data_IF_144700172681
#
_entry.id   IF_144700172681
#
_cell.length_a   1.000
_cell.length_b   1.000
_cell.length_c   1.000
_cell.angle_alpha   90.00
_cell.angle_beta   90.00
_cell.angle_gamma   90.00
#
_symmetry.space_group_name_H-M   'P 1'
#
loop_
_entity.id
_entity.type
_entity.pdbx_description
1 polymer ?
2 branched ?
3 branched ?
4 non-polymer ?
5 water ?
#
# COMPACT_ATOMS: atom_id res chain seq x y z
N UNK A 39 16.83 16.43 -10.23
CA UNK A 39 17.05 14.95 -10.37
C UNK A 39 17.01 14.11 -9.10
N UNK A 40 16.91 14.76 -7.93
CA UNK A 40 16.82 14.07 -6.63
C UNK A 40 15.55 14.42 -5.81
N UNK A 41 14.71 15.34 -6.30
CA UNK A 41 13.55 15.80 -5.54
C UNK A 41 12.49 14.71 -5.37
N UNK A 42 11.79 14.71 -4.24
CA UNK A 42 10.65 13.80 -4.02
C UNK A 42 9.52 14.07 -5.03
N UNK A 43 8.82 12.99 -5.43
CA UNK A 43 7.63 13.12 -6.29
C UNK A 43 6.35 12.88 -5.48
N UNK A 44 5.47 13.89 -5.46
CA UNK A 44 4.23 13.85 -4.67
C UNK A 44 3.01 13.33 -5.44
N UNK A 45 3.25 12.71 -6.60
CA UNK A 45 2.24 11.93 -7.36
C UNK A 45 2.63 10.43 -7.39
N UNK A 46 3.54 10.03 -6.48
CA UNK A 46 4.02 8.65 -6.34
C UNK A 46 3.73 8.16 -4.92
N UNK A 47 2.88 7.12 -4.82
CA UNK A 47 2.32 6.62 -3.55
C UNK A 47 2.84 5.20 -3.27
N UNK A 48 3.51 4.98 -2.13
CA UNK A 48 4.09 3.68 -1.84
C UNK A 48 3.35 3.04 -0.65
N UNK A 49 2.78 1.84 -0.88
CA UNK A 49 1.97 1.16 0.16
C UNK A 49 2.85 0.65 1.31
N UNK A 50 2.52 1.09 2.53
CA UNK A 50 3.34 0.90 3.73
C UNK A 50 2.51 0.20 4.83
N UNK A 51 3.15 -0.74 5.53
CA UNK A 51 2.54 -1.60 6.56
C UNK A 51 3.22 -1.34 7.90
N UNK A 52 2.40 -1.05 8.94
CA UNK A 52 2.87 -0.65 10.29
C UNK A 52 2.60 -1.69 11.37
N UNK A 53 2.50 -2.96 10.97
CA UNK A 53 2.01 -4.04 11.84
C UNK A 53 3.12 -4.95 12.41
N UNK A 54 4.39 -4.59 12.17
CA UNK A 54 5.52 -5.39 12.67
C UNK A 54 5.91 -5.02 14.12
N UNK A 55 6.28 -6.02 14.91
CA UNK A 55 6.75 -5.79 16.28
C UNK A 55 8.14 -6.32 16.52
N UNK A 56 8.79 -5.84 17.59
CA UNK A 56 10.03 -6.41 18.08
C UNK A 56 10.00 -6.57 19.60
N UNK A 57 10.90 -7.41 20.11
CA UNK A 57 11.08 -7.51 21.58
C UNK A 57 11.45 -6.16 22.19
N UNK A 58 12.31 -5.39 21.49
CA UNK A 58 12.79 -4.09 22.01
C UNK A 58 11.67 -3.12 22.38
N UNK A 59 10.66 -3.02 21.51
CA UNK A 59 9.60 -2.02 21.68
C UNK A 59 8.30 -2.66 22.19
N UNK A 60 7.79 -3.66 21.45
CA UNK A 60 6.47 -4.27 21.71
C UNK A 60 6.49 -5.39 22.75
N UNK A 61 7.66 -5.99 22.96
CA UNK A 61 7.81 -7.22 23.77
C UNK A 61 7.48 -8.51 23.04
N UNK A 62 7.24 -8.42 21.73
CA UNK A 62 6.78 -9.54 20.93
C UNK A 62 7.10 -9.26 19.47
N UNK A 63 7.49 -10.28 18.71
CA UNK A 63 7.77 -10.17 17.28
C UNK A 63 6.49 -10.31 16.41
N UNK A 64 5.60 -9.34 16.59
CA UNK A 64 4.30 -9.31 15.88
C UNK A 64 4.49 -9.33 14.36
N UNK A 65 3.64 -10.11 13.66
CA UNK A 65 3.65 -10.30 12.20
C UNK A 65 4.85 -11.12 11.65
N UNK A 66 6.05 -11.00 12.23
CA UNK A 66 7.13 -11.93 11.88
C UNK A 66 6.68 -13.37 12.21
N UNK A 67 5.91 -13.49 13.32
CA UNK A 67 5.09 -14.68 13.63
C UNK A 67 3.71 -14.50 12.98
N UNK A 68 3.22 -15.51 12.27
CA UNK A 68 1.95 -15.37 11.50
C UNK A 68 1.34 -16.76 11.27
N UNK A 69 0.02 -16.85 11.37
CA UNK A 69 -0.71 -18.09 11.02
C UNK A 69 -0.54 -18.43 9.53
N UNK A 70 -0.46 -19.73 9.21
CA UNK A 70 -0.45 -20.20 7.82
C UNK A 70 -1.93 -20.32 7.39
N UNK A 71 -2.23 -19.79 6.20
CA UNK A 71 -3.61 -19.78 5.70
C UNK A 71 -4.02 -21.18 5.21
N UNK A 72 -5.24 -21.64 5.58
CA UNK A 72 -5.74 -22.87 4.98
C UNK A 72 -6.03 -22.67 3.49
N UNK A 73 -5.96 -23.77 2.73
CA UNK A 73 -6.25 -23.75 1.28
C UNK A 73 -7.78 -23.53 1.13
N UNK A 74 -8.19 -22.45 0.41
CA UNK A 74 -9.63 -22.20 0.17
C UNK A 74 -10.40 -23.32 -0.55
N UNK A 75 -9.70 -24.15 -1.32
CA UNK A 75 -10.33 -25.26 -2.07
C UNK A 75 -10.26 -26.58 -1.32
N UNK A 81 -5.71 -27.79 10.00
CA UNK A 81 -4.68 -27.45 10.99
C UNK A 81 -3.34 -27.09 10.31
N UNK A 82 -3.29 -25.97 9.56
CA UNK A 82 -2.09 -25.65 8.78
C UNK A 82 -0.88 -25.19 9.61
N UNK A 83 -1.10 -24.72 10.84
CA UNK A 83 -0.02 -24.31 11.72
C UNK A 83 0.31 -22.83 11.67
N UNK A 84 1.44 -22.50 12.32
CA UNK A 84 1.88 -21.11 12.49
C UNK A 84 3.39 -20.99 12.32
N UNK A 85 3.82 -19.91 11.66
CA UNK A 85 5.23 -19.53 11.55
C UNK A 85 5.59 -18.82 12.87
N UNK A 86 6.65 -19.26 13.61
CA UNK A 86 6.83 -18.75 14.99
C UNK A 86 7.52 -17.38 15.15
N UNK A 87 8.08 -16.82 14.06
CA UNK A 87 8.75 -15.51 14.17
C UNK A 87 10.05 -15.52 14.96
N UNK A 88 10.72 -16.67 14.98
CA UNK A 88 12.07 -16.79 15.54
C UNK A 88 13.08 -16.19 14.56
N UNK A 89 14.35 -16.06 14.98
CA UNK A 89 15.37 -15.57 14.06
C UNK A 89 15.46 -16.44 12.80
N UNK A 90 15.31 -17.74 12.98
CA UNK A 90 15.43 -18.72 11.90
C UNK A 90 14.20 -18.83 10.98
N UNK A 91 13.00 -18.55 11.52
CA UNK A 91 11.73 -18.84 10.82
C UNK A 91 10.73 -17.65 10.95
N UNK A 92 10.73 -16.79 9.93
CA UNK A 92 9.83 -15.62 9.86
C UNK A 92 8.83 -15.79 8.72
N UNK A 93 7.75 -14.99 8.77
CA UNK A 93 6.63 -15.09 7.84
C UNK A 93 6.87 -14.31 6.52
N UNK A 94 7.95 -14.69 5.83
CA UNK A 94 8.34 -14.12 4.53
C UNK A 94 9.22 -15.15 3.83
N UNK A 95 9.20 -15.10 2.48
CA UNK A 95 10.18 -15.85 1.68
C UNK A 95 11.53 -15.10 1.55
N UNK A 96 11.59 -13.82 1.99
CA UNK A 96 12.81 -12.99 2.02
C UNK A 96 13.16 -12.64 3.49
N UNK A 97 14.31 -11.97 3.69
CA UNK A 97 14.80 -11.63 5.04
C UNK A 97 15.20 -10.13 5.08
N UNK A 98 14.57 -9.31 5.96
CA UNK A 98 14.88 -7.88 5.98
C UNK A 98 16.34 -7.54 6.38
N UNK A 99 16.95 -6.57 5.68
CA UNK A 99 18.25 -5.99 6.12
C UNK A 99 18.20 -5.49 7.57
N UNK A 100 17.06 -4.91 7.98
CA UNK A 100 16.87 -4.37 9.33
C UNK A 100 16.44 -5.40 10.37
N UNK A 101 16.34 -6.68 9.98
CA UNK A 101 15.95 -7.75 10.88
C UNK A 101 14.47 -7.74 11.26
N UNK A 102 14.14 -8.41 12.39
CA UNK A 102 12.77 -8.48 12.90
C UNK A 102 12.43 -7.18 13.65
N UNK A 103 12.16 -6.13 12.87
CA UNK A 103 12.01 -4.77 13.41
C UNK A 103 10.60 -4.45 13.93
N UNK A 104 10.51 -3.41 14.77
CA UNK A 104 9.20 -2.85 15.19
C UNK A 104 8.82 -1.59 14.39
N UNK A 105 7.56 -1.56 13.92
CA UNK A 105 6.99 -0.36 13.29
C UNK A 105 6.77 0.80 14.29
N UNK A 106 6.94 0.54 15.59
CA UNK A 106 6.86 1.57 16.63
C UNK A 106 8.25 1.98 17.16
N UNK A 107 9.33 1.53 16.53
CA UNK A 107 10.72 1.89 16.95
C UNK A 107 11.10 3.20 16.21
N UNK A 108 11.23 4.34 16.93
CA UNK A 108 11.54 5.59 16.21
C UNK A 108 12.83 5.52 15.38
N UNK A 109 13.80 4.70 15.78
CA UNK A 109 15.04 4.59 15.03
C UNK A 109 14.84 3.83 13.69
N UNK A 110 13.97 2.81 13.69
CA UNK A 110 13.59 2.11 12.44
C UNK A 110 12.85 3.10 11.52
N UNK A 111 11.94 3.89 12.09
CA UNK A 111 11.13 4.81 11.26
C UNK A 111 12.02 5.85 10.58
N UNK A 112 13.03 6.36 11.30
CA UNK A 112 14.02 7.28 10.70
C UNK A 112 14.66 6.67 9.45
N UNK A 113 15.13 5.43 9.60
CA UNK A 113 15.77 4.69 8.50
C UNK A 113 14.79 4.48 7.31
N UNK A 114 13.54 4.11 7.60
CA UNK A 114 12.53 3.98 6.54
C UNK A 114 12.32 5.30 5.77
N UNK A 115 12.27 6.43 6.48
CA UNK A 115 12.08 7.71 5.78
C UNK A 115 13.31 8.05 4.91
N UNK A 116 14.53 7.74 5.38
CA UNK A 116 15.73 7.87 4.54
C UNK A 116 15.65 7.00 3.28
N UNK A 117 15.06 5.80 3.41
CA UNK A 117 14.84 4.92 2.24
C UNK A 117 13.82 5.52 1.23
N UNK A 118 12.73 6.11 1.74
CA UNK A 118 11.77 6.84 0.86
C UNK A 118 12.49 7.98 0.10
N UNK A 119 13.36 8.72 0.80
CA UNK A 119 14.13 9.79 0.13
C UNK A 119 15.03 9.22 -0.99
N UNK A 120 15.71 8.10 -0.72
CA UNK A 120 16.53 7.45 -1.75
C UNK A 120 15.70 7.02 -2.97
N UNK A 121 14.48 6.53 -2.74
CA UNK A 121 13.57 6.08 -3.79
C UNK A 121 12.82 7.23 -4.51
N UNK A 122 12.89 8.45 -3.94
CA UNK A 122 12.19 9.64 -4.48
C UNK A 122 10.65 9.55 -4.36
N UNK A 123 10.16 8.68 -3.47
CA UNK A 123 8.71 8.44 -3.30
C UNK A 123 8.17 9.41 -2.23
N UNK A 124 7.37 10.40 -2.64
CA UNK A 124 6.93 11.45 -1.74
C UNK A 124 5.74 11.15 -0.84
N UNK A 125 4.96 10.11 -1.13
CA UNK A 125 3.76 9.80 -0.33
C UNK A 125 3.79 8.34 0.16
N UNK A 126 3.60 8.21 1.50
CA UNK A 126 3.49 6.95 2.21
C UNK A 126 1.98 6.66 2.39
N UNK A 127 1.51 5.54 1.81
CA UNK A 127 0.08 5.17 1.85
C UNK A 127 -0.12 4.08 2.93
N UNK A 128 -0.53 4.54 4.12
CA UNK A 128 -0.49 3.75 5.36
C UNK A 128 -1.71 2.82 5.53
N UNK A 129 -1.45 1.51 5.64
CA UNK A 129 -2.50 0.54 5.97
C UNK A 129 -3.27 0.97 7.22
N UNK A 130 -4.59 0.83 7.21
CA UNK A 130 -5.42 1.29 8.34
C UNK A 130 -6.61 0.34 8.58
N UNK A 131 -6.61 -0.27 9.78
CA UNK A 131 -7.50 -1.40 10.13
C UNK A 131 -8.54 -1.06 11.22
N UNK A 132 -8.62 0.21 11.64
CA UNK A 132 -9.58 0.61 12.68
C UNK A 132 -9.44 -0.24 13.96
N UNK A 133 -8.20 -0.38 14.44
CA UNK A 133 -7.90 -1.21 15.62
C UNK A 133 -8.45 -0.60 16.94
N UNK A 134 -8.55 0.74 16.98
CA UNK A 134 -9.11 1.44 18.16
C UNK A 134 -8.34 1.11 19.43
N UNK A 135 -7.02 1.13 19.35
CA UNK A 135 -6.20 0.91 20.53
C UNK A 135 -5.00 1.83 20.58
N UNK A 136 -4.46 1.95 21.79
CA UNK A 136 -3.36 2.84 22.12
C UNK A 136 -2.17 2.71 21.17
N UNK A 137 -1.85 1.45 20.85
CA UNK A 137 -0.68 1.18 20.01
C UNK A 137 -0.86 1.69 18.57
N UNK A 138 -2.06 1.57 18.01
CA UNK A 138 -2.36 2.15 16.68
C UNK A 138 -2.15 3.66 16.70
N UNK A 139 -2.73 4.32 17.71
CA UNK A 139 -2.63 5.77 17.82
C UNK A 139 -1.16 6.20 17.97
N UNK A 140 -0.40 5.47 18.78
CA UNK A 140 1.02 5.79 18.95
C UNK A 140 1.80 5.71 17.63
N UNK A 141 1.63 4.58 16.94
CA UNK A 141 2.42 4.39 15.73
C UNK A 141 2.06 5.41 14.63
N UNK A 142 0.77 5.76 14.46
CA UNK A 142 0.41 6.75 13.43
C UNK A 142 1.10 8.10 13.73
N UNK A 143 1.08 8.52 15.00
CA UNK A 143 1.75 9.76 15.36
C UNK A 143 3.26 9.72 15.15
N UNK A 144 3.90 8.59 15.47
CA UNK A 144 5.35 8.46 15.22
C UNK A 144 5.70 8.51 13.72
N UNK A 145 4.89 7.84 12.90
CA UNK A 145 5.09 7.82 11.45
C UNK A 145 4.94 9.22 10.85
N UNK A 146 3.88 9.96 11.22
CA UNK A 146 3.73 11.34 10.77
C UNK A 146 4.93 12.22 11.15
N UNK A 147 5.38 12.13 12.41
CA UNK A 147 6.53 12.94 12.87
C UNK A 147 7.82 12.60 12.10
N UNK A 148 8.09 11.30 11.91
CA UNK A 148 9.29 10.88 11.18
C UNK A 148 9.23 11.32 9.70
N UNK A 149 8.07 11.14 9.06
CA UNK A 149 7.87 11.56 7.69
C UNK A 149 8.14 13.06 7.50
N UNK A 150 7.63 13.89 8.41
CA UNK A 150 7.75 15.35 8.23
C UNK A 150 9.21 15.82 8.26
N UNK A 151 10.08 15.14 9.01
CA UNK A 151 11.52 15.49 9.08
C UNK A 151 12.19 15.42 7.71
N UNK A 152 11.68 14.57 6.82
CA UNK A 152 12.20 14.35 5.47
C UNK A 152 11.29 14.90 4.35
N UNK A 153 10.26 15.67 4.71
CA UNK A 153 9.29 16.25 3.76
C UNK A 153 8.42 15.19 3.03
N UNK A 154 8.30 14.01 3.63
CA UNK A 154 7.41 12.97 3.13
C UNK A 154 5.98 13.23 3.64
N UNK A 155 4.98 12.89 2.81
CA UNK A 155 3.56 13.03 3.15
C UNK A 155 2.93 11.65 3.42
N UNK A 156 1.81 11.65 4.18
CA UNK A 156 1.11 10.43 4.58
C UNK A 156 -0.37 10.53 4.21
N UNK A 157 -0.87 9.49 3.54
CA UNK A 157 -2.32 9.30 3.31
C UNK A 157 -2.69 7.91 3.85
N UNK A 158 -4.01 7.62 3.92
CA UNK A 158 -4.49 6.36 4.50
C UNK A 158 -5.08 5.40 3.45
N UNK A 159 -4.79 4.11 3.65
CA UNK A 159 -5.26 2.97 2.86
C UNK A 159 -6.29 2.23 3.71
N UNK A 160 -7.58 2.48 3.44
CA UNK A 160 -8.69 1.99 4.27
C UNK A 160 -8.99 0.52 3.95
N UNK A 161 -8.67 -0.34 4.93
CA UNK A 161 -8.71 -1.80 4.77
C UNK A 161 -10.11 -2.36 5.10
N UNK A 162 -10.37 -3.66 4.75
CA UNK A 162 -11.70 -4.26 4.99
C UNK A 162 -11.84 -4.75 6.44
N UNK A 163 -11.98 -3.80 7.36
CA UNK A 163 -12.16 -4.09 8.78
C UNK A 163 -13.57 -4.67 9.05
N UNK A 164 -13.76 -5.36 10.19
CA UNK A 164 -15.07 -6.01 10.44
C UNK A 164 -16.26 -5.04 10.41
N UNK A 165 -17.31 -5.42 9.69
CA UNK A 165 -18.53 -4.62 9.54
C UNK A 165 -18.33 -3.23 8.91
N UNK A 166 -17.24 -3.05 8.15
CA UNK A 166 -17.05 -1.82 7.38
C UNK A 166 -18.30 -1.52 6.52
N UNK A 167 -18.76 -0.28 6.57
CA UNK A 167 -19.95 0.18 5.81
C UNK A 167 -19.84 1.70 5.62
N UNK A 168 -20.71 2.30 4.79
CA UNK A 168 -20.50 3.75 4.51
C UNK A 168 -20.70 4.67 5.71
N UNK A 169 -21.51 4.26 6.70
CA UNK A 169 -21.72 5.09 7.90
C UNK A 169 -20.48 5.11 8.79
N UNK A 170 -19.97 3.93 9.17
CA UNK A 170 -18.72 3.94 9.97
C UNK A 170 -17.52 4.42 9.14
N UNK A 171 -17.52 4.27 7.80
CA UNK A 171 -16.45 4.90 7.00
C UNK A 171 -16.51 6.42 7.13
N UNK A 172 -17.70 7.01 7.03
CA UNK A 172 -17.81 8.47 7.20
C UNK A 172 -17.28 8.89 8.57
N UNK A 173 -17.69 8.18 9.62
CA UNK A 173 -17.26 8.50 10.99
C UNK A 173 -15.73 8.41 11.14
N UNK A 174 -15.15 7.40 10.48
CA UNK A 174 -13.69 7.19 10.55
C UNK A 174 -12.89 8.19 9.69
N UNK A 175 -13.45 8.61 8.54
CA UNK A 175 -12.84 9.70 7.74
C UNK A 175 -12.85 11.01 8.55
N UNK A 176 -13.99 11.30 9.21
CA UNK A 176 -14.09 12.49 10.09
C UNK A 176 -13.02 12.39 11.22
N UNK A 177 -12.91 11.22 11.85
CA UNK A 177 -11.94 11.01 12.93
C UNK A 177 -10.50 11.24 12.45
N UNK A 178 -10.15 10.65 11.31
CA UNK A 178 -8.77 10.78 10.81
C UNK A 178 -8.43 12.23 10.41
N UNK A 179 -9.35 12.90 9.71
CA UNK A 179 -9.13 14.32 9.33
C UNK A 179 -9.05 15.21 10.59
N UNK A 180 -9.95 14.99 11.56
CA UNK A 180 -9.93 15.78 12.81
C UNK A 180 -8.62 15.57 13.60
N UNK A 181 -8.20 14.31 13.74
CA UNK A 181 -7.02 13.96 14.55
C UNK A 181 -5.71 14.40 13.89
N UNK A 182 -5.61 14.15 12.57
CA UNK A 182 -4.31 14.26 11.85
C UNK A 182 -4.25 15.31 10.76
N UNK A 183 -5.39 15.92 10.40
CA UNK A 183 -5.44 16.85 9.27
C UNK A 183 -4.60 18.10 9.41
N UNK A 184 -4.34 18.54 10.66
CA UNK A 184 -3.46 19.70 10.89
C UNK A 184 -1.98 19.32 11.06
N UNK A 185 -1.64 18.02 11.01
CA UNK A 185 -0.23 17.63 11.08
C UNK A 185 0.41 18.03 9.73
N UNK A 186 1.63 18.66 9.76
CA UNK A 186 2.25 19.10 8.50
C UNK A 186 2.54 18.01 7.46
N UNK A 187 2.64 16.75 7.89
CA UNK A 187 2.90 15.63 6.96
C UNK A 187 1.62 15.05 6.34
N UNK A 188 0.43 15.46 6.79
CA UNK A 188 -0.84 14.92 6.23
C UNK A 188 -0.97 15.35 4.76
N UNK A 189 -1.15 14.37 3.86
CA UNK A 189 -1.21 14.64 2.40
C UNK A 189 -2.50 15.37 1.98
N UNK A 190 -2.36 16.37 1.09
CA UNK A 190 -3.51 16.94 0.36
C UNK A 190 -3.13 17.20 -1.11
N UNK A 191 -4.11 17.01 -2.00
CA UNK A 191 -4.00 17.33 -3.43
C UNK A 191 -5.05 18.40 -3.73
N UNK A 192 -4.59 19.58 -4.15
CA UNK A 192 -5.46 20.76 -4.37
C UNK A 192 -6.47 20.98 -3.23
N UNK A 193 -6.01 20.85 -2.00
CA UNK A 193 -6.83 21.09 -0.82
C UNK A 193 -7.56 19.90 -0.25
N UNK A 194 -7.54 18.74 -0.94
CA UNK A 194 -8.32 17.57 -0.52
C UNK A 194 -7.42 16.45 -0.02
N UNK A 195 -7.73 15.87 1.16
CA UNK A 195 -7.13 14.57 1.52
C UNK A 195 -7.39 13.51 0.44
N UNK A 196 -6.60 12.43 0.43
CA UNK A 196 -6.82 11.29 -0.50
C UNK A 196 -6.84 9.98 0.30
N UNK A 197 -7.82 9.12 0.01
CA UNK A 197 -7.90 7.77 0.58
C UNK A 197 -7.96 6.71 -0.52
N UNK A 198 -7.18 5.63 -0.35
CA UNK A 198 -7.34 4.40 -1.15
C UNK A 198 -8.29 3.46 -0.39
N UNK A 199 -9.21 2.78 -1.10
CA UNK A 199 -10.17 1.87 -0.45
C UNK A 199 -9.97 0.43 -0.98
N UNK A 200 -9.35 -0.43 -0.15
CA UNK A 200 -9.07 -1.82 -0.56
C UNK A 200 -10.38 -2.64 -0.61
N UNK A 201 -10.52 -3.50 -1.63
CA UNK A 201 -11.71 -4.36 -1.78
C UNK A 201 -13.01 -3.54 -1.67
N UNK A 202 -13.03 -2.39 -2.37
CA UNK A 202 -14.20 -1.51 -2.34
C UNK A 202 -15.48 -2.18 -2.89
N UNK A 203 -15.31 -3.19 -3.76
CA UNK A 203 -16.46 -3.93 -4.34
C UNK A 203 -17.28 -4.71 -3.31
N UNK A 204 -16.76 -4.89 -2.09
CA UNK A 204 -17.51 -5.51 -1.00
C UNK A 204 -18.69 -4.66 -0.50
N UNK A 205 -18.77 -3.38 -0.92
CA UNK A 205 -19.86 -2.45 -0.62
C UNK A 205 -20.53 -2.07 -1.95
N UNK A 206 -21.86 -2.20 -2.00
CA UNK A 206 -22.67 -1.92 -3.19
C UNK A 206 -22.56 -0.46 -3.64
N UNK A 207 -22.60 -0.20 -4.97
CA UNK A 207 -22.69 1.20 -5.42
C UNK A 207 -23.84 2.03 -4.83
N UNK A 208 -25.00 1.39 -4.59
CA UNK A 208 -26.14 2.11 -3.98
C UNK A 208 -25.81 2.64 -2.56
N UNK A 209 -24.93 1.93 -1.84
CA UNK A 209 -24.42 2.42 -0.55
C UNK A 209 -23.35 3.51 -0.74
N UNK A 210 -22.37 3.27 -1.62
CA UNK A 210 -21.34 4.28 -1.91
C UNK A 210 -21.95 5.65 -2.30
N UNK A 211 -23.03 5.64 -3.10
CA UNK A 211 -23.67 6.88 -3.59
C UNK A 211 -24.11 7.79 -2.42
N UNK A 212 -24.54 7.18 -1.31
CA UNK A 212 -24.99 7.93 -0.15
C UNK A 212 -23.88 8.79 0.47
N UNK A 213 -22.64 8.29 0.37
CA UNK A 213 -21.44 8.96 0.91
C UNK A 213 -20.76 9.89 -0.12
N UNK A 214 -20.80 9.50 -1.40
CA UNK A 214 -19.92 10.11 -2.44
C UNK A 214 -20.64 10.89 -3.54
N UNK A 215 -21.94 10.73 -3.73
CA UNK A 215 -22.68 11.64 -4.64
C UNK A 215 -22.85 12.99 -3.96
N UNK A 216 -22.81 14.11 -4.74
CA UNK A 216 -23.09 15.41 -4.10
C UNK A 216 -24.48 15.53 -3.43
N UNK A 217 -25.45 14.74 -3.88
CA UNK A 217 -26.78 14.69 -3.26
C UNK A 217 -26.99 13.59 -2.23
N UNK A 218 -25.94 12.84 -1.91
CA UNK A 218 -26.09 11.65 -1.09
C UNK A 218 -26.55 11.99 0.33
N UNK A 219 -27.32 11.07 0.91
CA UNK A 219 -27.92 11.21 2.23
C UNK A 219 -26.92 11.58 3.35
N UNK A 220 -25.70 11.02 3.26
CA UNK A 220 -24.62 11.30 4.23
C UNK A 220 -23.36 11.81 3.50
N UNK A 221 -23.56 12.66 2.49
CA UNK A 221 -22.43 13.03 1.63
C UNK A 221 -21.28 13.72 2.39
N UNK A 222 -20.05 13.47 1.93
CA UNK A 222 -18.90 14.29 2.28
C UNK A 222 -18.63 15.42 1.26
N UNK A 223 -19.31 15.41 0.11
CA UNK A 223 -19.04 16.43 -0.92
C UNK A 223 -19.46 17.82 -0.42
N UNK A 224 -18.58 18.81 -0.64
CA UNK A 224 -18.83 20.22 -0.23
C UNK A 224 -18.81 20.46 1.28
N UNK A 225 -18.43 19.44 2.05
CA UNK A 225 -18.29 19.54 3.51
C UNK A 225 -16.82 19.75 3.90
N UNK A 226 -16.60 20.00 5.20
CA UNK A 226 -15.24 20.10 5.73
C UNK A 226 -14.43 18.81 5.55
N UNK A 227 -15.12 17.68 5.29
CA UNK A 227 -14.49 16.35 5.23
C UNK A 227 -14.42 15.80 3.80
N UNK A 228 -14.62 16.65 2.79
CA UNK A 228 -14.51 16.25 1.38
C UNK A 228 -13.09 15.71 1.13
N UNK A 229 -12.97 14.67 0.28
CA UNK A 229 -11.70 13.98 0.03
C UNK A 229 -11.75 13.28 -1.33
N UNK A 230 -10.59 13.03 -1.91
CA UNK A 230 -10.46 12.17 -3.11
C UNK A 230 -10.52 10.70 -2.68
N UNK A 231 -11.49 9.96 -3.23
CA UNK A 231 -11.76 8.57 -2.84
C UNK A 231 -11.42 7.68 -4.04
N UNK A 232 -10.42 6.81 -3.86
CA UNK A 232 -9.83 6.00 -4.93
C UNK A 232 -10.23 4.52 -4.71
N UNK A 233 -11.15 4.01 -5.54
CA UNK A 233 -11.62 2.63 -5.40
C UNK A 233 -10.77 1.62 -6.15
N UNK A 234 -10.95 0.34 -5.83
CA UNK A 234 -10.15 -0.75 -6.45
C UNK A 234 -10.83 -1.27 -7.73
N UNK A 235 -10.20 -1.04 -8.89
CA UNK A 235 -10.64 -1.67 -10.16
C UNK A 235 -10.09 -3.10 -10.22
N UNK A 236 -10.99 -4.11 -10.20
CA UNK A 236 -10.61 -5.53 -10.28
C UNK A 236 -10.86 -6.16 -11.66
N UNK A 237 -12.11 -6.41 -12.01
CA UNK A 237 -12.46 -7.28 -13.14
C UNK A 237 -12.69 -6.54 -14.47
N UNK A 238 -13.56 -7.07 -15.33
CA UNK A 238 -13.65 -6.56 -16.70
C UNK A 238 -14.36 -5.21 -16.78
N UNK A 239 -14.14 -4.46 -17.89
CA UNK A 239 -14.79 -3.16 -18.02
C UNK A 239 -16.33 -3.17 -17.94
N UNK A 240 -16.96 -4.24 -18.44
CA UNK A 240 -18.42 -4.33 -18.40
C UNK A 240 -18.97 -4.26 -16.97
N UNK A 241 -18.20 -4.75 -16.00
CA UNK A 241 -18.55 -4.68 -14.56
C UNK A 241 -18.00 -3.38 -13.92
N UNK A 242 -16.74 -3.06 -14.18
CA UNK A 242 -16.07 -1.98 -13.43
C UNK A 242 -16.47 -0.56 -13.85
N UNK A 243 -16.76 -0.34 -15.14
CA UNK A 243 -17.14 1.01 -15.60
C UNK A 243 -18.43 1.50 -14.87
N UNK A 244 -19.53 0.71 -14.92
CA UNK A 244 -20.71 1.19 -14.19
C UNK A 244 -20.53 1.22 -12.65
N UNK A 245 -19.74 0.30 -12.10
CA UNK A 245 -19.46 0.30 -10.63
C UNK A 245 -18.87 1.65 -10.23
N UNK A 246 -17.79 2.05 -10.90
CA UNK A 246 -17.04 3.26 -10.55
C UNK A 246 -17.90 4.52 -10.74
N UNK A 247 -18.65 4.58 -11.85
CA UNK A 247 -19.55 5.74 -12.10
C UNK A 247 -20.67 5.83 -11.07
N UNK A 248 -21.34 4.71 -10.82
CA UNK A 248 -22.52 4.69 -9.92
C UNK A 248 -22.12 4.86 -8.44
N UNK A 249 -20.89 4.47 -8.07
CA UNK A 249 -20.36 4.67 -6.71
C UNK A 249 -19.84 6.10 -6.45
N UNK A 250 -19.60 6.87 -7.54
CA UNK A 250 -19.08 8.25 -7.42
C UNK A 250 -17.65 8.34 -6.84
N UNK A 251 -16.84 7.30 -7.06
CA UNK A 251 -15.41 7.41 -6.77
C UNK A 251 -14.76 8.52 -7.60
N UNK A 252 -13.74 9.18 -7.04
CA UNK A 252 -12.94 10.17 -7.79
C UNK A 252 -11.92 9.54 -8.74
N UNK A 253 -11.58 8.26 -8.50
CA UNK A 253 -10.58 7.58 -9.29
C UNK A 253 -10.50 6.13 -8.90
N UNK A 254 -9.49 5.44 -9.43
CA UNK A 254 -9.29 4.01 -9.17
C UNK A 254 -7.83 3.62 -9.25
N UNK A 255 -7.50 2.54 -8.51
CA UNK A 255 -6.16 1.92 -8.48
C UNK A 255 -6.33 0.41 -8.67
N UNK A 256 -5.21 -0.32 -8.78
CA UNK A 256 -5.28 -1.76 -9.13
C UNK A 256 -4.67 -2.69 -8.07
N UNK A 257 -3.79 -2.16 -7.20
CA UNK A 257 -3.08 -2.83 -6.08
C UNK A 257 -2.11 -3.96 -6.46
N UNK A 258 -2.59 -5.04 -7.08
CA UNK A 258 -1.82 -6.30 -7.09
C UNK A 258 -0.50 -6.16 -7.84
N UNK A 259 0.59 -6.61 -7.19
CA UNK A 259 1.91 -6.60 -7.81
C UNK A 259 2.10 -7.70 -8.86
N UNK A 260 1.25 -8.74 -8.82
CA UNK A 260 1.34 -9.91 -9.72
C UNK A 260 0.56 -9.66 -11.03
N UNK A 261 1.29 -9.56 -12.14
CA UNK A 261 0.65 -9.29 -13.43
C UNK A 261 -0.33 -10.42 -13.75
N UNK A 262 -1.51 -10.04 -14.25
CA UNK A 262 -2.52 -11.02 -14.63
C UNK A 262 -3.37 -11.61 -13.52
N UNK A 263 -3.12 -11.22 -12.26
CA UNK A 263 -3.95 -11.69 -11.14
C UNK A 263 -5.42 -11.29 -11.32
N UNK A 264 -5.64 -10.06 -11.80
CA UNK A 264 -6.95 -9.55 -12.19
C UNK A 264 -6.82 -8.86 -13.57
N UNK A 265 -7.96 -8.56 -14.19
CA UNK A 265 -7.98 -7.69 -15.39
C UNK A 265 -7.21 -6.36 -15.12
N UNK A 266 -7.50 -5.76 -13.97
CA UNK A 266 -6.90 -4.48 -13.63
C UNK A 266 -5.39 -4.50 -13.43
N UNK A 267 -4.85 -5.65 -12.97
CA UNK A 267 -3.39 -5.81 -12.78
C UNK A 267 -2.71 -6.44 -14.00
N UNK A 268 -3.36 -6.38 -15.17
CA UNK A 268 -2.77 -6.84 -16.46
C UNK A 268 -2.34 -5.58 -17.23
N UNK A 269 -1.02 -5.27 -17.29
CA UNK A 269 -0.63 -3.93 -17.79
C UNK A 269 -0.97 -3.60 -19.25
N UNK A 270 -1.19 -4.62 -20.10
CA UNK A 270 -1.66 -4.33 -21.47
C UNK A 270 -3.07 -3.69 -21.52
N UNK A 271 -3.81 -3.73 -20.40
CA UNK A 271 -5.10 -3.03 -20.32
C UNK A 271 -5.01 -1.56 -19.90
N UNK A 272 -3.82 -1.10 -19.49
CA UNK A 272 -3.70 0.21 -18.89
C UNK A 272 -3.93 1.40 -19.86
N UNK A 273 -3.50 1.31 -21.11
CA UNK A 273 -3.78 2.38 -22.08
C UNK A 273 -5.31 2.66 -22.18
N UNK A 274 -6.10 1.59 -22.33
CA UNK A 274 -7.56 1.75 -22.48
C UNK A 274 -8.23 2.20 -21.18
N UNK A 275 -7.72 1.73 -20.02
CA UNK A 275 -8.24 2.17 -18.73
C UNK A 275 -7.98 3.67 -18.51
N UNK A 276 -6.80 4.15 -18.90
CA UNK A 276 -6.48 5.59 -18.81
C UNK A 276 -7.39 6.43 -19.75
N UNK A 277 -7.63 5.96 -20.97
CA UNK A 277 -8.52 6.68 -21.91
C UNK A 277 -9.93 6.81 -21.33
N UNK A 278 -10.47 5.72 -20.76
CA UNK A 278 -11.79 5.76 -20.12
C UNK A 278 -11.79 6.74 -18.92
N UNK A 279 -10.75 6.68 -18.09
CA UNK A 279 -10.62 7.60 -16.95
C UNK A 279 -10.68 9.07 -17.39
N UNK A 280 -9.87 9.42 -18.40
CA UNK A 280 -9.82 10.79 -18.87
C UNK A 280 -11.18 11.27 -19.44
N UNK A 281 -11.86 10.38 -20.19
CA UNK A 281 -13.18 10.74 -20.78
C UNK A 281 -14.26 10.93 -19.70
N UNK A 282 -14.07 10.34 -18.52
CA UNK A 282 -15.08 10.38 -17.45
C UNK A 282 -14.67 11.17 -16.20
N UNK A 283 -13.58 11.94 -16.29
CA UNK A 283 -13.12 12.82 -15.20
C UNK A 283 -12.63 12.08 -13.96
N UNK A 284 -12.07 10.89 -14.14
CA UNK A 284 -11.56 10.04 -13.04
C UNK A 284 -10.02 10.02 -13.06
N UNK A 285 -9.44 9.89 -11.87
CA UNK A 285 -7.98 9.77 -11.68
C UNK A 285 -7.58 8.27 -11.65
N UNK A 286 -6.78 7.81 -12.61
CA UNK A 286 -6.26 6.43 -12.65
C UNK A 286 -4.86 6.39 -12.05
N UNK A 287 -4.67 5.56 -11.00
CA UNK A 287 -3.40 5.40 -10.28
C UNK A 287 -2.97 3.90 -10.36
N UNK A 288 -2.44 3.46 -11.52
CA UNK A 288 -2.04 2.05 -11.62
C UNK A 288 -0.99 1.67 -10.56
N UNK A 289 -1.04 0.40 -10.11
CA UNK A 289 -0.08 -0.12 -9.12
C UNK A 289 0.98 -1.00 -9.81
N UNK A 290 2.25 -0.69 -9.51
CA UNK A 290 3.42 -1.40 -10.04
C UNK A 290 4.19 -2.05 -8.88
N UNK A 291 4.79 -3.21 -9.12
CA UNK A 291 5.61 -3.86 -8.08
C UNK A 291 6.76 -4.66 -8.66
N UNK A 292 7.70 -5.08 -7.77
CA UNK A 292 8.94 -5.72 -8.24
C UNK A 292 8.88 -7.24 -8.42
N UNK A 293 7.81 -7.87 -7.93
CA UNK A 293 7.62 -9.32 -7.95
C UNK A 293 6.54 -9.70 -6.95
N UNK A 294 6.29 -11.01 -6.81
CA UNK A 294 5.28 -11.52 -5.85
C UNK A 294 5.66 -12.95 -5.47
N UNK A 295 5.66 -13.26 -4.15
CA UNK A 295 5.72 -14.66 -3.67
C UNK A 295 5.29 -14.70 -2.21
N UNK A 296 4.27 -15.52 -1.92
CA UNK A 296 3.63 -15.57 -0.57
C UNK A 296 3.57 -17.00 -0.01
N UNK A 297 4.42 -17.92 -0.51
CA UNK A 297 4.22 -19.33 -0.22
C UNK A 297 4.63 -19.79 1.19
N UNK A 298 5.35 -18.97 1.98
CA UNK A 298 5.53 -19.30 3.41
C UNK A 298 4.18 -19.23 4.16
N UNK A 299 3.39 -18.16 3.92
CA UNK A 299 2.07 -18.03 4.59
C UNK A 299 0.89 -18.64 3.81
N UNK A 300 1.04 -18.84 2.49
CA UNK A 300 -0.04 -19.40 1.62
C UNK A 300 0.61 -20.46 0.72
N UNK A 301 0.94 -21.65 1.29
CA UNK A 301 1.73 -22.64 0.51
C UNK A 301 1.07 -23.16 -0.76
N UNK A 302 -0.26 -23.05 -0.81
CA UNK A 302 -1.12 -23.45 -1.94
C UNK A 302 -1.23 -22.40 -3.07
N UNK A 303 -0.59 -21.23 -2.92
CA UNK A 303 -0.78 -20.09 -3.83
C UNK A 303 0.39 -19.88 -4.82
N UNK A 304 1.13 -20.96 -5.14
CA UNK A 304 2.29 -20.87 -6.00
C UNK A 304 2.06 -20.39 -7.43
N UNK A 305 0.86 -20.56 -7.97
CA UNK A 305 0.58 -20.07 -9.34
C UNK A 305 0.65 -18.53 -9.48
N UNK A 306 0.60 -17.81 -8.35
CA UNK A 306 0.66 -16.33 -8.31
C UNK A 306 2.12 -15.82 -8.24
N UNK A 307 3.11 -16.73 -8.09
CA UNK A 307 4.52 -16.29 -8.05
C UNK A 307 4.89 -15.52 -9.33
N UNK A 308 5.53 -14.38 -9.14
CA UNK A 308 6.14 -13.62 -10.25
C UNK A 308 7.62 -13.36 -9.87
N UNK A 309 8.52 -13.88 -10.70
CA UNK A 309 9.98 -13.81 -10.46
C UNK A 309 10.54 -12.40 -10.75
N UNK A 310 11.50 -11.97 -9.93
CA UNK A 310 12.06 -10.60 -10.05
C UNK A 310 13.04 -10.39 -11.22
N UNK A 311 13.70 -11.46 -11.66
CA UNK A 311 14.67 -11.42 -12.79
C UNK A 311 15.65 -10.23 -12.69
N UNK A 312 16.24 -10.06 -11.52
CA UNK A 312 17.28 -9.03 -11.29
C UNK A 312 16.82 -7.61 -11.66
N UNK A 313 15.53 -7.36 -11.50
CA UNK A 313 14.92 -6.06 -11.75
C UNK A 313 14.14 -5.92 -13.05
N UNK A 314 14.24 -6.90 -13.95
CA UNK A 314 13.59 -6.77 -15.27
C UNK A 314 12.05 -6.81 -15.17
N UNK A 315 11.51 -7.56 -14.20
CA UNK A 315 10.04 -7.57 -13.99
C UNK A 315 9.54 -6.16 -13.56
N UNK A 316 10.22 -5.56 -12.58
CA UNK A 316 9.87 -4.21 -12.09
C UNK A 316 9.94 -3.20 -13.25
N UNK A 317 11.03 -3.27 -14.02
CA UNK A 317 11.21 -2.37 -15.19
C UNK A 317 10.05 -2.47 -16.18
N UNK A 318 9.63 -3.69 -16.50
CA UNK A 318 8.55 -3.86 -17.49
C UNK A 318 7.22 -3.26 -16.97
N UNK A 319 6.91 -3.46 -15.68
CA UNK A 319 5.65 -2.97 -15.14
C UNK A 319 5.64 -1.43 -15.04
N UNK A 320 6.74 -0.86 -14.54
CA UNK A 320 6.84 0.60 -14.38
C UNK A 320 6.80 1.30 -15.77
N UNK A 321 7.50 0.73 -16.76
CA UNK A 321 7.47 1.28 -18.13
C UNK A 321 6.04 1.32 -18.69
N UNK A 322 5.26 0.26 -18.48
CA UNK A 322 3.87 0.21 -18.97
C UNK A 322 2.99 1.28 -18.32
N UNK A 323 3.16 1.52 -17.02
CA UNK A 323 2.40 2.60 -16.34
C UNK A 323 2.71 3.98 -16.97
N UNK A 324 4.00 4.29 -17.15
CA UNK A 324 4.41 5.58 -17.73
C UNK A 324 3.92 5.71 -19.17
N UNK A 325 4.03 4.65 -19.96
CA UNK A 325 3.58 4.68 -21.37
C UNK A 325 2.06 4.87 -21.50
N UNK A 326 1.28 4.45 -20.51
CA UNK A 326 -0.16 4.65 -20.51
C UNK A 326 -0.56 6.13 -20.36
N UNK A 327 0.38 7.00 -19.93
CA UNK A 327 0.14 8.44 -19.83
C UNK A 327 -0.56 8.92 -18.58
N UNK A 328 -0.46 8.14 -17.50
CA UNK A 328 -1.15 8.44 -16.23
C UNK A 328 -0.49 9.63 -15.52
N UNK A 329 -1.25 10.24 -14.59
CA UNK A 329 -0.82 11.38 -13.80
C UNK A 329 -0.34 11.05 -12.38
N UNK A 330 -0.45 9.78 -11.98
CA UNK A 330 -0.05 9.32 -10.64
C UNK A 330 0.20 7.83 -10.74
N UNK A 331 1.13 7.32 -9.92
CA UNK A 331 1.50 5.89 -9.87
C UNK A 331 1.57 5.45 -8.39
N UNK A 332 1.10 4.22 -8.12
CA UNK A 332 1.25 3.60 -6.78
C UNK A 332 2.19 2.39 -6.88
N UNK A 333 2.93 2.16 -5.78
CA UNK A 333 3.95 1.10 -5.71
C UNK A 333 3.55 0.08 -4.62
N UNK A 334 3.37 -1.18 -5.06
CA UNK A 334 3.05 -2.31 -4.20
C UNK A 334 4.31 -3.18 -4.14
N UNK A 335 5.15 -3.05 -3.08
CA UNK A 335 4.89 -2.31 -1.82
C UNK A 335 6.23 -1.82 -1.26
N UNK A 336 6.16 -0.95 -0.24
CA UNK A 336 7.39 -0.70 0.54
C UNK A 336 7.82 -1.98 1.30
N UNK A 337 6.87 -2.57 2.04
CA UNK A 337 7.21 -3.58 3.07
C UNK A 337 6.07 -4.58 3.37
N UNK A 338 5.39 -5.07 2.32
CA UNK A 338 4.51 -6.26 2.50
C UNK A 338 5.42 -7.51 2.34
N UNK A 339 6.11 -7.84 3.43
CA UNK A 339 7.08 -8.95 3.45
C UNK A 339 6.40 -10.32 3.30
N UNK A 340 5.16 -10.43 3.77
CA UNK A 340 4.43 -11.71 3.65
C UNK A 340 4.19 -12.08 2.17
N UNK A 341 3.96 -11.07 1.33
CA UNK A 341 3.62 -11.26 -0.09
C UNK A 341 4.81 -11.10 -1.03
N UNK A 342 6.00 -10.79 -0.49
CA UNK A 342 7.21 -10.74 -1.32
C UNK A 342 7.18 -9.66 -2.39
N UNK A 343 6.43 -8.58 -2.16
CA UNK A 343 6.30 -7.45 -3.10
C UNK A 343 7.19 -6.24 -2.66
N UNK A 344 7.95 -6.40 -1.56
CA UNK A 344 8.63 -5.25 -0.95
C UNK A 344 9.80 -4.70 -1.80
N UNK A 345 9.97 -3.37 -1.79
CA UNK A 345 11.19 -2.74 -2.29
C UNK A 345 12.21 -2.47 -1.15
N UNK A 346 11.78 -2.58 0.12
CA UNK A 346 12.68 -2.39 1.25
C UNK A 346 13.89 -3.34 1.13
N UNK A 347 15.10 -2.89 1.53
CA UNK A 347 16.28 -3.78 1.44
C UNK A 347 16.14 -5.15 2.18
N UNK A 348 16.57 -6.19 1.47
CA UNK A 348 16.62 -7.60 1.90
C UNK A 348 18.05 -8.11 1.78
N UNK A 349 18.42 -9.09 2.61
CA UNK A 349 19.78 -9.67 2.61
C UNK A 349 19.75 -11.19 2.47
N UNK A 350 20.84 -11.79 1.94
CA UNK A 350 20.92 -13.27 1.96
C UNK A 350 20.83 -13.83 3.38
N UNK A 351 20.11 -14.94 3.57
CA UNK A 351 20.06 -15.64 4.88
C UNK A 351 19.71 -17.10 4.66
N UNK A 352 20.45 -17.98 5.33
CA UNK A 352 20.12 -19.39 5.38
C UNK A 352 20.11 -19.79 6.84
N UNK A 353 19.04 -20.43 7.26
CA UNK A 353 18.94 -20.89 8.64
C UNK A 353 18.75 -22.36 8.60
N UNK A 354 18.79 -22.96 9.78
CA UNK A 354 18.48 -24.37 9.91
C UNK A 354 17.05 -24.73 9.45
N UNK A 355 16.12 -23.75 9.43
CA UNK A 355 14.71 -23.99 9.10
C UNK A 355 14.26 -23.62 7.65
N UNK A 356 14.98 -22.74 6.96
CA UNK A 356 14.54 -22.24 5.64
C UNK A 356 15.74 -21.55 4.97
N UNK A 357 15.85 -21.72 3.65
CA UNK A 357 16.81 -20.96 2.84
C UNK A 357 16.03 -19.82 2.16
N UNK A 358 16.27 -18.57 2.55
CA UNK A 358 15.48 -17.43 2.07
C UNK A 358 15.91 -17.05 0.65
N UNK A 359 14.97 -16.46 -0.09
CA UNK A 359 15.28 -15.75 -1.34
C UNK A 359 16.00 -14.44 -0.99
N UNK A 360 16.66 -13.83 -1.98
CA UNK A 360 17.37 -12.56 -1.78
C UNK A 360 17.46 -11.82 -3.13
N UNK A 361 18.09 -10.64 -3.14
CA UNK A 361 18.14 -9.82 -4.35
C UNK A 361 19.34 -10.13 -5.24
N UNK A 362 20.26 -11.00 -4.81
CA UNK A 362 21.45 -11.32 -5.62
C UNK A 362 20.97 -11.78 -7.02
N UNK A 363 21.59 -11.34 -8.10
CA UNK A 363 22.91 -10.68 -8.13
C UNK A 363 22.90 -9.14 -7.95
N UNK A 364 21.75 -8.56 -7.63
CA UNK A 364 21.67 -7.14 -7.26
C UNK A 364 22.00 -6.96 -5.75
N UNK A 365 22.39 -5.73 -5.40
CA UNK A 365 22.69 -5.34 -3.99
C UNK A 365 21.38 -5.09 -3.18
N UNK A 366 21.46 -5.10 -1.82
CA UNK A 366 20.23 -4.96 -1.01
C UNK A 366 19.37 -3.71 -1.29
N UNK A 367 20.01 -2.57 -1.63
CA UNK A 367 19.29 -1.31 -1.91
C UNK A 367 18.91 -1.12 -3.39
N UNK A 368 19.06 -2.16 -4.22
CA UNK A 368 18.82 -2.00 -5.65
C UNK A 368 17.40 -1.53 -5.98
N UNK A 369 16.38 -2.05 -5.29
CA UNK A 369 15.00 -1.69 -5.61
C UNK A 369 14.67 -0.24 -5.20
N UNK A 370 15.34 0.28 -4.16
CA UNK A 370 15.25 1.72 -3.84
C UNK A 370 15.84 2.59 -4.98
N UNK A 371 17.08 2.28 -5.38
CA UNK A 371 17.70 3.09 -6.43
C UNK A 371 17.00 2.91 -7.79
N UNK A 372 16.46 1.73 -8.08
CA UNK A 372 15.73 1.56 -9.37
C UNK A 372 14.38 2.29 -9.34
N UNK A 373 13.76 2.35 -8.15
CA UNK A 373 12.55 3.21 -8.02
C UNK A 373 12.88 4.69 -8.35
N UNK A 374 14.02 5.19 -7.85
CA UNK A 374 14.43 6.58 -8.16
C UNK A 374 14.62 6.82 -9.67
N UNK A 375 15.20 5.82 -10.36
CA UNK A 375 15.36 5.86 -11.83
C UNK A 375 13.99 6.04 -12.48
N UNK A 376 13.02 5.21 -12.10
CA UNK A 376 11.69 5.26 -12.71
C UNK A 376 10.89 6.52 -12.34
N UNK A 377 11.03 7.03 -11.11
CA UNK A 377 10.42 8.32 -10.75
C UNK A 377 10.92 9.42 -11.70
N UNK A 378 12.22 9.44 -11.98
CA UNK A 378 12.78 10.39 -12.96
C UNK A 378 12.15 10.29 -14.36
N UNK A 379 11.98 9.05 -14.86
CA UNK A 379 11.34 8.84 -16.17
C UNK A 379 9.85 9.23 -16.14
N UNK A 380 9.16 8.98 -15.01
CA UNK A 380 7.77 9.43 -14.84
C UNK A 380 7.67 10.97 -14.88
N UNK A 381 8.59 11.65 -14.18
CA UNK A 381 8.58 13.13 -14.16
C UNK A 381 8.87 13.71 -15.54
N UNK A 382 9.73 13.05 -16.32
CA UNK A 382 10.00 13.47 -17.71
C UNK A 382 8.74 13.48 -18.57
N UNK A 383 7.79 12.56 -18.26
CA UNK A 383 6.51 12.36 -18.95
C UNK A 383 5.34 13.21 -18.46
N UNK A 384 5.53 13.93 -17.34
CA UNK A 384 4.45 14.73 -16.73
C UNK A 384 4.36 16.13 -17.32
X LIG B 1 -2.13 -7.36 0.89
X LIG B 1 -2.29 -7.87 2.33
X LIG B 1 -3.73 -7.70 2.81
X LIG B 1 -4.19 -6.24 2.62
X LIG B 1 -3.93 -5.80 1.17
X LIG B 1 -4.18 -4.29 0.93
X LIG B 1 -2.82 -8.22 -0.03
X LIG B 1 -1.42 -7.12 3.18
X LIG B 1 -3.87 -8.05 4.22
X LIG B 1 -5.58 -6.14 2.95
X LIG B 1 -2.58 -6.02 0.76
X LIG B 1 -3.27 -3.48 1.73
X LIG B 2 -4.27 -9.41 4.45
X LIG B 2 -4.78 -9.49 5.90
X LIG B 2 -3.65 -9.40 6.91
X LIG B 2 -2.54 -10.40 6.61
X LIG B 2 -2.08 -10.18 5.15
X LIG B 2 -1.01 -11.21 4.73
X LIG B 2 -5.47 -10.74 6.05
X LIG B 2 -4.18 -9.59 8.25
X LIG B 2 -1.43 -10.19 7.52
X LIG B 2 -3.19 -10.34 4.24
X LIG B 2 -0.51 -10.97 3.41
X LIG C 1 -8.66 -12.55 -3.68
X LIG C 1 -8.30 -11.62 -2.51
X LIG C 1 -9.13 -10.35 -2.56
X LIG C 1 -9.02 -9.68 -3.94
X LIG C 1 -9.40 -10.68 -5.06
X LIG C 1 -9.22 -10.11 -6.46
X LIG C 1 -9.98 -13.06 -3.45
X LIG C 1 -6.89 -11.28 -2.64
X LIG C 1 -8.73 -9.45 -1.49
X LIG C 1 -9.90 -8.54 -4.06
X LIG C 1 -8.58 -11.87 -4.94
X LIG C 1 -9.73 -11.02 -7.45
X LIG C 2 -6.23 -11.35 -1.36
X LIG C 2 -4.92 -10.58 -1.46
X LIG C 2 -3.94 -11.32 -2.38
X LIG C 2 -3.78 -12.77 -1.92
X LIG C 2 -5.15 -13.48 -1.84
X LIG C 2 -5.06 -14.94 -1.38
X LIG C 2 -4.40 -10.45 -0.13
X LIG C 2 -2.69 -10.64 -2.43
X LIG C 2 -2.92 -13.50 -2.79
X LIG C 2 -6.02 -12.72 -0.96
X LIG C 2 -6.33 -15.62 -1.56
X LIG D 1 13.44 -13.66 -7.25
X LIG D 1 12.28 -13.67 -7.68
X LIG D 1 14.46 -13.72 -7.97
X LIG D 1 13.63 -13.61 -5.78
X LIG E 1 -2.91 12.79 -6.60
X LIG E 1 -1.77 13.04 -7.09
X LIG E 1 -3.26 13.13 -5.43
X LIG E 1 -3.87 12.02 -7.43
X LIG F 1 -3.38 -7.41 10.82
X LIG F 1 -3.16 -8.59 10.50
X LIG F 1 -2.69 -6.81 11.69
X LIG F 1 -4.49 -6.70 10.09
X LIG G 1 -1.31 -10.10 -5.52
X LIG G 1 -0.64 -9.61 -6.46
X LIG G 1 -1.49 -9.48 -4.46
X LIG G 1 -1.90 -11.48 -5.60
X LIG H 1 -12.07 0.18 -21.24
X LIG H 1 -11.63 -0.87 -21.77
X LIG H 1 -11.71 0.61 -20.12
X LIG H 1 -13.08 0.98 -21.98
X LIG I 1 12.88 -18.46 -6.60
X LIG I 1 14.11 -18.36 -6.77
X LIG I 1 12.31 -19.50 -6.16
X LIG I 1 12.04 -17.25 -6.95
#
# INVERSE_FOLDING_TARGET
>A
MGSSHHHHHHSSGLVPRGSHMDDNNPSNSENNGGNNNLGTELDYDTFCFYYDWYGSEAIDGQYRHWAHAIAPDPNGGSGQNPGTIPGTQESIASNFYPQLGRYSSSDPNILTKHMDMFVMARTGVLALTWWNEQDETEAKRIGLILDAADKKKIKVCFHLEPYPSRNVQNLRENIVKLITRYGNHPAFYRKDGKPLFFIYDSYLIEPSEWEKLLSPGGSITIRNTAYDALMIGLWTSSPTVQRPFILNAHFDGFYTYFAATGFTYGSTPTNWVSMQKWAKENGKIFIPSVGPGYIDTRIRPWNGSVIRTRTDGQYYDAMYRKAIEAGVSAISITSFNEWHEGSQIEPAVPYTSSEFTYLDYENREPDYYLTRTAYWVGKFRESKQ
>B hetero
1 MAN C1 C2 C3 C4 C5 C6 O1 O2 O3 O4 O5 O6
2 MAN C1 C2 C3 C4 C5 C6 O2 O3 O4 O5 O6
>C hetero
1 MAN C1 C2 C3 C4 C5 C6 O1 O2 O3 O4 O5 O6
2 MAN C1 C2 C3 C4 C5 C6 O2 O3 O4 O5 O6
>D hetero
1 ACT C O OXT CH3
>E hetero
1 ACT C O OXT CH3
>F hetero
1 ACT C O OXT CH3
>G hetero
1 ACT C O OXT CH3
>H hetero
1 ACT C O OXT CH3
>I hetero
1 ACT C O OXT CH3
#
